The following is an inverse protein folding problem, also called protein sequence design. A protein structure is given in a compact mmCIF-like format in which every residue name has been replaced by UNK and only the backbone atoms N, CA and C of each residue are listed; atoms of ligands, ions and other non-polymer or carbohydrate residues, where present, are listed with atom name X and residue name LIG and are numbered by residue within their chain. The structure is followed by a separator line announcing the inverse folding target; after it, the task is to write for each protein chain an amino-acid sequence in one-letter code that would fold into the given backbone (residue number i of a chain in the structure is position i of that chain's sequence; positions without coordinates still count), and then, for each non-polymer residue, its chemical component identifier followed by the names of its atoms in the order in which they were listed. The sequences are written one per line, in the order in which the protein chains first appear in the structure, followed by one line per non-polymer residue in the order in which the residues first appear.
data_IF_370071594817
#
_entry.id   IF_370071594817
#
_cell.length_a   1.000
_cell.length_b   1.000
_cell.length_c   1.000
_cell.angle_alpha   90.00
_cell.angle_beta   90.00
_cell.angle_gamma   90.00
#
_symmetry.space_group_name_H-M   'P 1'
#
loop_
_entity.id
_entity.type
_entity.pdbx_description
1 polymer ?
#
# COMPACT_ATOMS: atom_id res chain seq x y z
N UNK A 1 -1.20 13.24 -19.07
CA UNK A 1 -2.51 12.80 -18.66
C UNK A 1 -2.41 11.37 -19.12
N UNK A 2 -3.09 10.22 -18.89
CA UNK A 2 -3.67 8.97 -19.07
C UNK A 2 -4.87 9.19 -20.36
N UNK A 3 -4.93 8.15 -20.84
CA UNK A 3 -6.15 7.98 -21.70
C UNK A 3 -7.34 8.35 -20.93
N UNK A 4 -7.84 7.47 -19.67
CA UNK A 4 -8.64 8.26 -18.98
C UNK A 4 -9.21 9.41 -18.71
N UNK A 5 -7.93 9.87 -18.12
CA UNK A 5 -8.12 11.68 -17.49
C UNK A 5 -8.31 12.33 -18.85
N UNK A 6 -8.17 11.61 -19.97
CA UNK A 6 -8.25 13.18 -21.26
C UNK A 6 -9.91 12.26 -21.61
N UNK A 7 -10.23 11.47 -21.50
CA UNK A 7 -11.65 10.78 -21.91
C UNK A 7 -12.70 11.84 -20.90
N UNK A 8 -11.98 11.57 -19.34
CA UNK A 8 -12.95 12.01 -18.60
C UNK A 8 -12.93 13.57 -18.49
N UNK A 9 -11.84 14.56 -18.88
CA UNK A 9 -11.87 15.79 -19.26
C UNK A 9 -12.73 15.99 -20.18
N UNK A 10 -12.64 15.73 -21.20
CA UNK A 10 -13.71 15.70 -22.51
C UNK A 10 -14.66 15.34 -22.46
N UNK A 11 -15.50 14.48 -21.27
CA UNK A 11 -16.61 14.32 -20.94
C UNK A 11 -17.18 16.00 -20.27
N UNK A 12 -16.33 16.08 -19.19
CA UNK A 12 -16.42 17.00 -18.52
C UNK A 12 -17.07 18.75 -19.33
N UNK A 13 -15.72 18.76 -19.96
CA UNK A 13 -16.48 20.01 -20.97
C UNK A 13 -16.99 20.51 -21.86
N UNK A 14 -17.57 18.89 -22.69
CA UNK A 14 -18.64 19.06 -23.21
C UNK A 14 -20.55 19.54 -22.38
N UNK A 15 -20.38 18.64 -21.22
CA UNK A 15 -21.08 18.84 -20.08
C UNK A 15 -21.56 20.08 -19.66
N UNK A 16 -20.41 21.25 -19.47
CA UNK A 16 -19.85 22.63 -19.43
C UNK A 16 -20.39 23.45 -20.54
N UNK A 17 -20.28 23.01 -21.80
CA UNK A 17 -20.66 23.11 -22.68
C UNK A 17 -22.60 23.66 -23.03
N UNK A 18 -23.07 22.30 -23.08
CA UNK A 18 -24.01 22.21 -22.90
C UNK A 18 -24.68 22.91 -21.37
N UNK A 19 -24.64 22.92 -20.48
CA UNK A 19 -24.55 24.27 -19.48
C UNK A 19 -24.40 25.65 -20.37
N UNK A 20 -23.80 25.92 -20.77
CA UNK A 20 -23.30 26.88 -21.22
C UNK A 20 -24.50 26.95 -22.25
N UNK A 21 -24.91 26.62 -22.90
CA UNK A 21 -26.09 26.62 -23.99
C UNK A 21 -27.32 26.70 -23.42
N UNK A 22 -27.68 26.11 -22.64
CA UNK A 22 -29.00 25.97 -21.77
C UNK A 22 -29.02 27.95 -20.87
N UNK A 23 -28.31 28.28 -20.64
CA UNK A 23 -28.01 29.64 -19.57
C UNK A 23 -28.68 30.62 -20.03
N UNK A 24 -29.66 30.86 -19.12
CA UNK A 24 -30.81 31.87 -19.66
C UNK A 24 -30.95 32.92 -18.29
N UNK A 25 -31.46 33.89 -18.36
CA UNK A 25 -31.67 34.86 -17.08
C UNK A 25 -32.91 34.60 -16.32
N UNK A 26 -33.48 33.51 -16.53
CA UNK A 26 -34.16 32.77 -15.59
C UNK A 26 -33.96 31.36 -15.32
N UNK A 27 -32.36 31.14 -15.37
CA UNK A 27 -31.64 29.99 -15.02
C UNK A 27 -31.89 29.79 -13.44
N UNK A 28 -32.10 28.73 -12.70
CA UNK A 28 -32.36 28.72 -11.09
C UNK A 28 -31.08 29.05 -10.39
N UNK A 29 -30.95 29.31 -9.61
CA UNK A 29 -29.86 29.16 -8.79
C UNK A 29 -29.58 28.21 -8.59
N UNK A 30 -30.17 26.68 -8.06
CA UNK A 30 -29.78 25.83 -7.81
C UNK A 30 -29.13 25.13 -9.31
N UNK A 31 -29.31 25.00 -10.35
CA UNK A 31 -28.57 25.21 -11.38
C UNK A 31 -27.48 25.74 -11.27
N UNK A 32 -27.15 27.23 -11.28
CA UNK A 32 -25.92 27.64 -11.29
C UNK A 32 -25.01 27.07 -10.15
N UNK A 33 -25.56 26.51 -9.12
CA UNK A 33 -24.65 26.16 -7.91
C UNK A 33 -24.22 24.36 -8.87
N UNK A 34 -25.04 23.90 -9.62
CA UNK A 34 -24.63 22.67 -10.01
C UNK A 34 -23.57 23.24 -11.32
N UNK A 35 -23.68 23.78 -11.85
CA UNK A 35 -22.74 24.30 -13.35
C UNK A 35 -21.62 24.93 -12.56
N UNK A 36 -21.49 25.37 -11.07
CA UNK A 36 -20.25 25.92 -10.76
C UNK A 36 -19.65 24.78 -9.93
N UNK A 37 -20.27 23.65 -9.43
CA UNK A 37 -19.71 22.27 -9.15
C UNK A 37 -18.80 21.42 -10.48
N UNK A 38 -19.62 21.43 -11.05
CA UNK A 38 -19.08 20.88 -12.75
C UNK A 38 -17.64 21.68 -13.01
N UNK A 39 -17.95 22.98 -13.41
CA UNK A 39 -16.58 23.73 -13.32
C UNK A 39 -15.32 23.36 -12.81
N UNK A 40 -15.44 23.61 -11.26
CA UNK A 40 -14.78 23.29 -10.05
C UNK A 40 -14.04 21.69 -10.33
N UNK A 41 -14.65 20.70 -11.03
CA UNK A 41 -14.64 19.20 -11.00
C UNK A 41 -13.60 19.42 -12.56
N UNK A 42 -14.06 19.79 -13.45
CA UNK A 42 -13.35 20.04 -14.64
C UNK A 42 -11.90 20.83 -14.92
N UNK A 43 -11.69 21.88 -13.40
CA UNK A 43 -10.68 22.71 -13.04
C UNK A 43 -9.47 21.39 -12.34
N UNK A 44 -9.99 20.77 -11.32
CA UNK A 44 -9.10 20.25 -10.70
C UNK A 44 -8.46 18.68 -11.74
N UNK A 45 -9.64 18.33 -12.94
CA UNK A 45 -9.36 17.62 -13.56
C UNK A 45 -7.78 17.71 -14.69
N UNK A 46 -8.08 19.21 -15.02
CA UNK A 46 -7.44 19.95 -15.73
C UNK A 46 -5.52 20.23 -14.54
N UNK A 47 -5.82 20.69 -13.66
CA UNK A 47 -5.12 20.90 -12.58
C UNK A 47 -3.85 19.84 -12.25
N UNK A 48 -4.32 18.46 -11.79
CA UNK A 48 -3.92 16.99 -11.82
C UNK A 48 -3.24 17.07 -13.36
N UNK A 49 -3.75 17.17 -14.47
CA UNK A 49 -3.06 17.26 -15.56
C UNK A 49 -1.67 17.84 -16.14
N UNK A 50 -1.82 19.16 -15.48
CA UNK A 50 -0.65 19.77 -15.65
C UNK A 50 0.18 20.04 -14.55
N UNK A 51 -0.09 19.53 -13.54
CA UNK A 51 0.84 19.50 -12.53
C UNK A 51 1.32 18.04 -12.14
N UNK A 52 0.90 17.02 -12.63
CA UNK A 52 1.36 15.69 -12.58
C UNK A 52 2.35 15.30 -13.48
N UNK A 53 3.56 14.65 -12.92
CA UNK A 53 4.14 14.02 -13.98
C UNK A 53 3.23 12.70 -15.06
N UNK A 54 3.72 12.98 -16.10
CA UNK A 54 3.41 12.22 -17.07
C UNK A 54 3.49 10.43 -16.49
N UNK A 55 2.01 10.53 -16.67
CA UNK A 55 1.93 9.00 -16.62
C UNK A 55 2.92 7.82 -17.30
N UNK A 56 3.83 7.08 -16.66
CA UNK A 56 5.02 6.00 -17.63
C UNK A 56 4.06 5.00 -17.80
N UNK A 57 2.96 4.48 -17.46
CA UNK A 57 1.82 3.44 -18.55
C UNK A 57 0.52 4.00 -18.71
N UNK A 58 -0.37 3.41 -19.65
CA UNK A 58 -1.65 3.88 -20.31
C UNK A 58 -2.64 3.03 -19.55
N UNK A 59 -2.36 2.42 -18.24
CA UNK A 59 -3.29 1.76 -17.53
C UNK A 59 -3.83 3.16 -16.74
N UNK A 60 -5.21 3.05 -15.87
CA UNK A 60 -5.70 4.28 -15.01
C UNK A 60 -5.52 3.39 -13.53
N UNK A 61 -5.32 2.25 -13.14
CA UNK A 61 -4.82 1.63 -11.92
C UNK A 61 -3.40 1.50 -11.53
N UNK A 62 -2.31 1.73 -12.86
CA UNK A 62 -1.36 2.30 -12.59
C UNK A 62 -0.32 2.79 -13.27
N UNK A 63 -0.95 4.71 -13.24
CA UNK A 63 -0.40 5.24 -13.86
C UNK A 63 1.25 5.19 -14.05
N UNK A 64 1.41 5.55 -12.79
CA UNK A 64 3.20 5.30 -12.73
C UNK A 64 4.16 3.93 -12.74
N UNK A 65 3.46 3.22 -13.23
CA UNK A 65 3.88 1.44 -12.64
C UNK A 65 5.21 1.11 -13.60
N UNK A 66 5.64 0.16 -13.60
CA UNK A 66 6.46 -0.33 -14.29
C UNK A 66 6.17 -0.75 -15.95
N UNK A 67 6.60 0.03 -16.83
CA UNK A 67 6.61 -0.14 -18.05
C UNK A 67 6.87 -1.74 -18.55
N UNK A 68 6.33 -2.34 -19.54
CA UNK A 68 6.25 -3.17 -20.54
C UNK A 68 5.95 -2.90 -21.75
N UNK A 69 7.00 -2.56 -22.80
CA UNK A 69 6.45 -2.29 -24.49
C UNK A 69 6.06 -2.90 -25.18
N UNK A 70 5.67 -4.65 -24.35
CA UNK A 70 5.00 -5.42 -24.99
C UNK A 70 3.53 -5.38 -24.54
N UNK A 71 3.23 -4.73 -23.74
CA UNK A 71 1.57 -4.59 -23.07
C UNK A 71 0.97 -3.35 -23.94
N UNK A 72 -0.59 -3.70 -24.47
CA UNK A 72 -1.20 -3.10 -24.69
C UNK A 72 -1.37 -1.40 -24.21
N UNK A 73 -1.68 -1.83 -22.65
CA UNK A 73 -1.42 -0.42 -22.03
C UNK A 73 -0.51 -0.23 -21.31
N UNK A 74 0.75 -0.67 -21.62
CA UNK A 74 2.38 -0.39 -21.65
C UNK A 74 2.57 -0.82 -19.62
N UNK A 75 1.40 -1.11 -19.05
CA UNK A 75 1.86 -1.80 -17.60
C UNK A 75 1.86 -3.12 -17.35
N UNK A 76 3.24 -3.22 -17.18
CA UNK A 76 3.73 -4.91 -16.84
C UNK A 76 2.92 -5.25 -15.42
N UNK A 77 2.71 -4.77 -14.60
CA UNK A 77 1.53 -5.34 -13.59
C UNK A 77 0.13 -5.99 -14.00
N UNK A 78 -0.81 -5.19 -14.89
CA UNK A 78 -1.71 -5.58 -15.69
C UNK A 78 -1.58 -6.54 -16.83
N UNK A 79 -0.32 -6.47 -17.60
CA UNK A 79 0.35 -7.83 -18.48
C UNK A 79 0.63 -9.17 -17.90
N UNK A 80 1.47 -8.81 -16.55
CA UNK A 80 1.59 -9.73 -15.87
C UNK A 80 0.30 -10.64 -15.55
N UNK A 81 -0.64 -10.01 -14.98
CA UNK A 81 -1.88 -10.53 -14.68
C UNK A 81 -2.55 -11.61 -16.04
N UNK A 82 -2.96 -10.59 -17.14
CA UNK A 82 -3.21 -11.12 -18.29
C UNK A 82 -2.54 -12.54 -18.50
N UNK A 83 -1.48 -12.55 -18.78
CA UNK A 83 -0.27 -13.58 -19.01
C UNK A 83 -0.50 -15.22 -17.87
N UNK A 84 -0.88 -14.69 -16.54
CA UNK A 84 -0.87 -15.28 -15.93
C UNK A 84 -2.67 -16.51 -16.33
N UNK A 85 -3.44 -15.37 -16.40
CA UNK A 85 -4.82 -16.13 -17.01
C UNK A 85 -4.98 -16.53 -18.26
N UNK A 86 -4.31 -16.18 -19.58
CA UNK A 86 -3.60 -16.92 -20.71
C UNK A 86 -3.12 -18.07 -20.47
N UNK A 87 -2.14 -18.01 -19.70
CA UNK A 87 -1.22 -19.68 -19.58
C UNK A 87 -2.14 -20.80 -18.57
N UNK A 88 -3.05 -20.15 -17.31
CA UNK A 88 -4.21 -20.85 -17.27
C UNK A 88 -5.23 -21.34 -17.86
N UNK A 89 -5.72 -21.08 -18.96
CA UNK A 89 -6.43 -21.13 -19.98
C UNK A 89 -6.30 -22.26 -21.20
N UNK A 90 -4.81 -22.15 -21.52
CA UNK A 90 -4.09 -22.77 -22.55
C UNK A 90 -3.37 -23.63 -22.20
N UNK A 91 -2.98 -24.28 -20.74
CA UNK A 91 -2.58 -25.23 -20.51
C UNK A 91 -3.48 -26.10 -19.74
N UNK A 92 -5.00 -25.82 -19.71
CA UNK A 92 -5.77 -26.37 -18.28
C UNK A 92 -5.18 -25.70 -17.13
N UNK A 93 -5.96 -26.55 -16.21
CA UNK A 93 -5.15 -26.37 -14.35
C UNK A 93 -3.98 -27.21 -15.31
N UNK A 94 -2.74 -26.80 -15.45
CA UNK A 94 -1.48 -27.42 -15.24
C UNK A 94 -1.70 -27.55 -14.18
N UNK A 95 -0.59 -28.82 -13.21
CA UNK A 95 -0.78 -29.67 -12.79
C UNK A 95 -0.97 -28.66 -11.03
N UNK A 96 -2.19 -28.88 -10.74
CA UNK A 96 -2.93 -28.20 -9.49
C UNK A 96 -1.64 -28.05 -8.60
N UNK A 97 -1.40 -27.01 -8.19
CA UNK A 97 -0.66 -26.95 -6.75
C UNK A 97 -1.01 -27.67 -6.08
N UNK A 98 -0.35 -28.96 -5.44
CA UNK A 98 -0.61 -29.60 -4.58
C UNK A 98 -1.17 -29.45 -3.36
N UNK A 99 -2.43 -29.32 -3.56
CA UNK A 99 -2.89 -28.81 -2.54
C UNK A 99 -2.84 -28.08 -1.75
N UNK A 100 -3.85 -26.95 -1.56
CA UNK A 100 -3.90 -26.10 -0.55
C UNK A 100 -4.34 -27.06 0.35
N UNK A 101 -3.77 -27.33 1.18
CA UNK A 101 -4.49 -28.31 3.05
C UNK A 101 -5.60 -27.78 3.25
N UNK A 102 -6.50 -28.41 3.08
CA UNK A 102 -7.78 -28.38 3.65
C UNK A 102 -7.81 -27.86 5.29
N UNK A 103 -6.55 -28.59 5.82
CA UNK A 103 -6.18 -28.28 7.44
C UNK A 103 -4.84 -28.24 7.36
N UNK A 104 -4.72 -26.29 7.64
CA UNK A 104 -3.42 -26.34 8.01
C UNK A 104 -2.51 -27.09 9.00
N UNK A 105 -1.42 -27.92 8.96
CA UNK A 105 -0.96 -28.77 9.54
C UNK A 105 -0.06 -27.51 10.80
N UNK A 106 -1.16 -28.03 11.83
CA UNK A 106 0.07 -27.01 13.58
C UNK A 106 1.23 -26.97 13.36
N UNK A 107 2.15 -26.01 12.75
CA UNK A 107 3.02 -25.51 13.56
C UNK A 107 3.08 -25.59 14.78
N UNK A 108 4.68 -25.76 15.46
CA UNK A 108 5.14 -25.87 17.09
C UNK A 108 4.61 -24.14 17.57
N UNK A 109 5.06 -23.18 16.32
CA UNK A 109 4.89 -21.66 16.40
C UNK A 109 3.53 -21.43 15.39
N UNK A 110 2.26 -21.68 16.34
CA UNK A 110 0.87 -21.55 15.51
C UNK A 110 0.95 -20.14 14.02
N UNK A 111 -0.23 -21.07 13.66
CA UNK A 111 -0.11 -19.87 11.96
C UNK A 111 -1.13 -18.74 12.76
N UNK A 112 0.02 -17.36 12.24
CA UNK A 112 -0.09 -15.97 13.00
C UNK A 112 -1.89 -15.82 11.57
N UNK A 113 -2.79 -15.75 12.35
CA UNK A 113 -4.17 -15.15 11.65
C UNK A 113 -3.68 -13.79 10.34
N UNK A 114 -4.26 -14.04 9.30
CA UNK A 114 -4.09 -13.42 8.24
C UNK A 114 -4.51 -11.43 8.46
N UNK A 115 -4.51 -11.41 9.79
CA UNK A 115 -4.19 -10.25 9.91
C UNK A 115 -3.66 -9.97 11.37
N UNK A 116 -2.03 -9.53 11.34
CA UNK A 116 -1.88 -9.48 12.73
C UNK A 116 -2.36 -8.44 13.28
N UNK A 117 -2.91 -8.44 14.57
CA UNK A 117 -3.46 -7.61 15.30
C UNK A 117 -2.58 -6.47 15.60
N UNK A 118 -3.36 -5.27 15.57
CA UNK A 118 -2.19 -3.67 15.78
C UNK A 118 -1.58 -3.95 17.31
N UNK A 119 -0.14 -3.53 17.31
CA UNK A 119 1.13 -3.88 18.13
C UNK A 119 0.84 -2.46 19.33
N UNK A 120 0.24 -2.36 20.37
CA UNK A 120 1.09 -1.48 21.21
C UNK A 120 1.78 -1.33 22.06
N UNK A 121 2.84 -0.88 21.96
CA UNK A 121 4.14 -0.92 22.65
C UNK A 121 4.74 0.45 23.39
N UNK A 122 5.31 0.29 24.56
CA UNK A 122 5.87 1.32 25.20
C UNK A 122 7.55 0.70 25.04
N UNK A 123 8.41 1.73 24.80
CA UNK A 123 9.29 1.74 24.04
C UNK A 123 10.29 2.66 25.38
N UNK A 124 11.06 1.91 25.77
CA UNK A 124 11.67 2.70 27.35
C UNK A 124 13.61 2.83 26.79
N UNK A 125 13.46 4.25 26.66
CA UNK A 125 14.60 4.60 26.06
C UNK A 125 15.60 5.87 26.96
N UNK A 126 17.28 5.49 26.80
CA UNK A 126 17.82 6.26 27.67
C UNK A 126 19.07 7.38 26.63
N UNK A 127 19.31 8.73 26.92
CA UNK A 127 20.05 8.85 26.57
C UNK A 127 21.57 8.60 26.40
N UNK A 128 22.04 8.40 25.24
CA UNK A 128 23.95 7.78 25.74
C UNK A 128 24.63 9.09 25.42
N UNK A 129 24.23 10.18 25.18
CA UNK A 129 25.05 11.02 25.17
C UNK A 129 24.99 11.77 23.33
N UNK A 130 24.70 11.15 22.33
CA UNK A 130 24.56 10.93 21.19
C UNK A 130 23.10 10.72 20.46
N UNK A 131 22.66 9.92 20.88
CA UNK A 131 21.60 9.62 20.54
C UNK A 131 20.34 8.70 21.57
N UNK A 132 19.31 8.97 21.12
CA UNK A 132 18.30 7.80 22.05
C UNK A 132 18.39 6.54 21.51
N UNK A 133 18.58 5.36 22.54
CA UNK A 133 19.03 3.97 22.42
C UNK A 133 17.58 3.50 23.62
N UNK A 134 17.00 2.21 23.17
CA UNK A 134 16.26 1.66 23.82
C UNK A 134 17.32 1.26 24.86
N UNK A 135 16.68 0.92 26.11
CA UNK A 135 17.42 0.74 27.31
C UNK A 135 17.08 -0.83 28.11
N UNK A 136 16.34 -1.40 27.17
CA UNK A 136 15.53 -2.80 27.62
C UNK A 136 14.64 -3.45 26.89
N UNK A 137 13.73 -4.41 27.03
CA UNK A 137 12.79 -4.57 25.96
C UNK A 137 11.29 -3.77 26.07
N UNK A 138 10.78 -3.94 24.73
CA UNK A 138 9.72 -3.18 25.10
C UNK A 138 8.36 -3.35 25.82
N UNK A 139 7.65 -2.91 26.31
CA UNK A 139 6.75 -3.34 27.18
C UNK A 139 5.33 -3.11 26.47
N UNK A 140 3.98 -3.99 27.31
CA UNK A 140 2.60 -3.83 26.91
C UNK A 140 1.84 -2.81 27.17
N UNK A 141 2.50 -2.73 28.85
CA UNK A 141 1.65 -1.47 29.33
C UNK A 141 2.63 -0.43 29.69
N UNK A 142 1.72 0.85 29.67
CA UNK A 142 2.43 2.09 30.26
C UNK A 142 3.08 2.13 31.25
N UNK A 143 2.28 1.49 32.37
CA UNK A 143 2.49 1.67 33.66
C UNK A 143 3.59 0.93 33.98
N UNK A 144 3.40 -0.33 33.51
CA UNK A 144 4.85 -1.10 33.32
C UNK A 144 6.60 -0.56 32.98
N UNK A 145 5.98 0.25 32.00
CA UNK A 145 7.44 0.66 31.32
C UNK A 145 7.67 1.96 32.52
N UNK A 146 6.36 2.72 32.54
CA UNK A 146 6.61 3.99 33.68
C UNK A 146 7.68 3.44 35.10
N UNK A 147 7.20 2.11 35.58
CA UNK A 147 8.09 1.76 36.89
C UNK A 147 9.46 1.12 36.54
N UNK A 148 9.91 0.39 35.29
CA UNK A 148 11.11 0.03 34.55
C UNK A 148 12.03 1.49 34.83
N UNK A 149 11.52 2.49 33.95
CA UNK A 149 12.22 4.00 33.42
C UNK A 149 12.69 3.95 35.20
N UNK A 150 11.50 4.11 36.17
CA UNK A 150 11.61 4.68 37.81
C UNK A 150 13.29 3.51 38.62
N UNK A 151 12.84 2.71 38.03
CA UNK A 151 14.30 1.88 38.44
C UNK A 151 15.33 1.72 37.78
N UNK A 152 15.46 1.80 36.70
CA UNK A 152 16.72 2.73 35.76
C UNK A 152 17.02 3.88 36.60
N UNK A 153 16.21 4.37 37.04
CA UNK A 153 17.15 5.93 37.19
C UNK A 153 17.53 5.63 38.97
N UNK A 154 17.22 4.15 39.75
CA UNK A 154 17.74 3.93 40.92
C UNK A 154 18.94 3.34 40.82
N UNK A 155 19.50 2.51 39.52
CA UNK A 155 20.36 1.95 39.40
C UNK A 155 21.37 2.72 39.52
N UNK A 156 22.81 1.63 39.25
CA UNK A 156 24.09 2.27 39.60
C UNK A 156 24.72 2.94 38.91
N UNK A 157 24.33 2.81 37.50
CA UNK A 157 24.69 3.78 36.25
C UNK A 157 23.11 4.47 35.52
N UNK A 158 22.71 5.07 35.83
CA UNK A 158 21.75 6.06 35.91
C UNK A 158 22.35 6.57 34.61
N UNK A 159 21.41 6.91 33.19
CA UNK A 159 21.95 7.70 32.01
C UNK A 159 21.02 9.01 32.29
N UNK A 160 21.66 10.04 31.29
CA UNK A 160 21.44 11.25 32.11
C UNK A 160 20.24 12.02 31.70
N UNK A 161 19.35 10.91 30.65
CA UNK A 161 17.73 11.08 30.65
C UNK A 161 17.41 9.66 30.16
N UNK A 162 16.14 9.79 30.35
CA UNK A 162 15.33 8.95 29.95
C UNK A 162 14.04 9.43 29.15
N UNK A 163 13.22 8.62 28.77
CA UNK A 163 11.95 8.85 27.52
C UNK A 163 11.38 7.83 27.74
N UNK A 164 10.03 8.07 26.98
CA UNK A 164 9.09 6.54 27.15
C UNK A 164 8.67 7.21 25.89
N UNK A 165 8.61 6.00 24.69
CA UNK A 165 8.00 6.24 23.17
C UNK A 165 6.55 5.23 23.06
N UNK A 166 5.61 5.87 22.90
CA UNK A 166 4.29 5.05 22.37
C UNK A 166 4.73 4.80 21.06
N UNK A 167 4.99 3.29 20.82
CA UNK A 167 4.85 2.59 19.10
C UNK A 167 3.46 2.11 19.00
N UNK A 168 2.26 2.50 18.08
CA UNK A 168 1.48 1.81 17.76
C UNK A 168 1.59 1.45 15.91
N UNK A 169 1.97 0.18 15.62
CA UNK A 169 2.00 -0.23 14.52
C UNK A 169 0.50 -0.62 14.30
N UNK A 170 -0.36 -0.12 13.00
CA UNK A 170 -0.88 -0.31 12.16
C UNK A 170 -0.90 -1.40 10.95
N UNK A 171 -0.59 -2.55 11.38
CA UNK A 171 0.17 -2.99 10.25
C UNK A 171 -1.38 -3.81 9.60
N UNK A 172 -1.29 -2.66 7.71
CA UNK A 172 -1.65 -4.19 6.95
C UNK A 172 -0.45 -4.14 6.26
N UNK A 173 0.18 -5.37 6.76
CA UNK A 173 1.14 -5.78 6.43
C UNK A 173 0.95 -7.52 5.71
N UNK A 174 0.63 -6.97 4.49
CA UNK A 174 0.62 -8.54 3.76
C UNK A 174 1.76 -9.22 3.36
N UNK A 175 2.05 -10.13 3.95
CA UNK A 175 3.85 -10.93 4.17
C UNK A 175 3.01 -12.39 3.20
N UNK A 176 3.10 -12.47 2.01
CA UNK A 176 3.40 -13.83 1.30
C UNK A 176 4.27 -14.37 1.49
N UNK A 177 4.77 -15.55 2.08
CA UNK A 177 5.50 -16.53 2.26
C UNK A 177 5.25 -17.41 0.79
N UNK A 178 6.03 -17.82 -0.12
CA UNK A 178 5.81 -18.91 -0.77
C UNK A 178 6.07 -19.96 -0.12
N UNK A 179 5.40 -21.11 -0.76
CA UNK A 179 6.27 -22.64 -0.66
C UNK A 179 7.81 -22.88 -0.67
N UNK A 180 8.65 -22.94 0.40
CA UNK A 180 10.03 -23.40 -0.16
C UNK A 180 9.83 -24.70 -0.24
N UNK A 181 10.80 -24.22 -2.19
CA UNK A 181 11.24 -25.35 -2.28
C UNK A 181 11.89 -26.17 -2.39
N UNK A 182 12.43 -27.20 -1.88
CA UNK A 182 13.20 -28.22 -1.23
C UNK A 182 13.68 -28.41 -2.67
N UNK A 183 14.76 -28.11 -3.01
CA UNK A 183 16.07 -28.32 -4.16
C UNK A 183 16.54 -28.93 -3.87
N UNK A 184 16.70 -30.28 -4.54
CA UNK A 184 17.83 -31.54 -4.32
C UNK A 184 19.20 -31.16 -4.88
N UNK A 185 20.13 -31.04 -4.76
CA UNK A 185 21.58 -30.84 -4.88
C UNK A 185 22.00 -31.71 -6.30
N UNK A 186 21.70 -31.12 -7.89
CA UNK A 186 22.39 -31.99 -8.68
C UNK A 186 23.72 -32.11 -8.43
N UNK A 187 23.88 -33.64 -8.66
CA UNK A 187 24.93 -34.12 -8.78
C UNK A 187 25.92 -33.87 -9.26
N UNK A 188 26.77 -32.81 -9.01
CA UNK A 188 28.02 -32.88 -9.60
C UNK A 188 29.03 -33.69 -10.14
N UNK A 189 28.72 -33.87 -11.34
CA UNK A 189 29.61 -34.96 -12.59
C UNK A 189 30.76 -34.66 -12.59
N UNK A 190 31.69 -35.39 -11.64
CA UNK A 190 32.97 -35.30 -12.21
C UNK A 190 33.83 -36.53 -12.21
N UNK A 191 33.66 -36.40 -13.49
CA UNK A 191 34.74 -37.57 -14.41
C UNK A 191 35.22 -38.80 -13.38
#
# INVERSE_FOLDING_TARGET
MNHAQLTALGRALRLLGEHGEALTATTPDAKLHEIRADLRRALDLLDESVTGAAPSTRCPEHPTGPVDTSAPDLCLLCETRRRAARRAEFNGPGPAAPYSPEHPVPSRYGVRGDRPQPQQRWLPELWNGQEWQLCGTPRRDRREAELYLAAQRRGPRPAMAYRLVHEFTDYEVLRVWGTPVKVDIEPMGNL
#
